data_IF_432852416977
#
_entry.id   IF_432852416977
#
_cell.length_a   1.000
_cell.length_b   1.000
_cell.length_c   1.000
_cell.angle_alpha   90.00
_cell.angle_beta   90.00
_cell.angle_gamma   90.00
#
_symmetry.space_group_name_H-M   'P 1'
#
loop_
_entity.id
_entity.type
_entity.pdbx_description
1 polymer ?
#
# COMPACT_ATOMS: atom_id res chain seq x y z
N UNK A 1 -30.64 -11.20 -11.93
CA UNK A 1 -29.65 -10.88 -11.71
C UNK A 1 -29.61 -9.48 -12.31
N UNK A 2 -29.72 -8.14 -11.39
CA UNK A 2 -29.18 -7.51 -12.16
C UNK A 2 -27.37 -7.05 -11.73
N UNK A 3 -26.95 -7.01 -13.01
CA UNK A 3 -24.66 -7.19 -12.68
C UNK A 3 -25.08 -5.66 -12.37
N UNK A 4 -24.44 -5.70 -10.85
CA UNK A 4 -24.28 -3.79 -10.75
C UNK A 4 -23.00 -4.01 -11.41
N UNK A 5 -22.65 -2.65 -12.25
CA UNK A 5 -21.73 -2.57 -13.24
C UNK A 5 -20.92 -1.41 -11.95
N UNK A 6 -20.34 -1.74 -11.14
CA UNK A 6 -19.47 -0.92 -10.71
C UNK A 6 -18.35 -0.04 -11.80
N UNK A 7 -19.05 1.35 -10.98
CA UNK A 7 -17.78 2.26 -12.08
C UNK A 7 -16.45 1.71 -11.39
N UNK A 8 -15.27 2.06 -11.77
CA UNK A 8 -13.48 2.01 -11.48
C UNK A 8 -13.11 2.97 -11.69
N UNK A 9 -12.52 3.66 -10.87
CA UNK A 9 -11.39 4.64 -11.18
C UNK A 9 -9.79 4.23 -10.62
N UNK A 10 -8.98 3.92 -11.56
CA UNK A 10 -7.33 3.47 -11.27
C UNK A 10 -6.99 4.89 -11.33
N UNK A 11 -6.35 4.84 -9.92
CA UNK A 11 -5.63 6.35 -9.61
C UNK A 11 -3.88 5.86 -9.52
N UNK A 12 -2.99 6.67 -10.22
CA UNK A 12 -1.67 6.37 -10.53
C UNK A 12 -1.26 7.47 -10.29
N UNK A 13 -0.03 7.57 -8.75
CA UNK A 13 0.57 8.32 -8.80
C UNK A 13 1.97 8.20 -8.90
N UNK A 14 2.49 9.32 -9.95
CA UNK A 14 3.88 9.47 -10.50
C UNK A 14 5.27 10.40 -10.15
N UNK A 15 5.94 10.07 -10.22
CA UNK A 15 6.99 10.77 -10.06
C UNK A 15 8.20 10.68 -10.57
N UNK A 16 8.64 11.37 -11.67
CA UNK A 16 9.72 11.13 -12.91
C UNK A 16 9.21 9.98 -13.68
N UNK A 17 10.24 9.02 -14.49
CA UNK A 17 10.37 7.93 -14.85
C UNK A 17 8.96 7.55 -15.74
N UNK A 18 8.96 8.30 -16.44
CA UNK A 18 7.82 8.34 -17.60
C UNK A 18 8.41 7.06 -18.60
N UNK A 19 8.90 6.19 -18.84
CA UNK A 19 8.88 4.60 -18.87
C UNK A 19 7.99 3.84 -18.35
N UNK A 20 8.27 3.87 -17.07
CA UNK A 20 7.29 3.00 -16.08
C UNK A 20 5.94 3.24 -16.27
N UNK A 21 5.61 4.18 -15.88
CA UNK A 21 4.57 5.46 -16.37
C UNK A 21 3.31 4.84 -17.67
N UNK A 22 4.32 4.82 -18.75
CA UNK A 22 4.10 4.84 -19.95
C UNK A 22 3.84 3.21 -20.03
N UNK A 23 4.45 1.78 -19.49
CA UNK A 23 4.08 0.67 -19.49
C UNK A 23 3.08 0.45 -18.76
N UNK A 24 2.91 0.77 -17.25
CA UNK A 24 1.60 0.68 -16.66
C UNK A 24 0.02 1.72 -17.43
N UNK A 25 0.51 2.74 -18.32
CA UNK A 25 -0.69 2.96 -18.95
C UNK A 25 -1.29 2.15 -20.48
N UNK A 26 -0.47 1.57 -20.94
CA UNK A 26 -0.31 1.22 -21.85
C UNK A 26 -1.14 -0.57 -21.55
N UNK A 27 -0.86 -1.00 -20.62
CA UNK A 27 -1.57 -2.43 -19.73
C UNK A 27 -2.48 -2.06 -19.44
N UNK A 28 -3.27 -1.03 -19.01
CA UNK A 28 -4.61 -0.37 -18.62
C UNK A 28 -5.29 -0.19 -20.09
N UNK A 29 -4.67 0.10 -20.97
CA UNK A 29 -5.57 0.23 -22.61
C UNK A 29 -5.62 -1.25 -22.61
N UNK A 30 -5.75 -1.95 -22.17
CA UNK A 30 -5.35 -3.58 -22.72
C UNK A 30 -6.78 -3.96 -21.58
N UNK A 31 -7.12 -3.27 -20.59
CA UNK A 31 -8.18 -4.04 -19.86
C UNK A 31 -9.71 -4.44 -20.41
N UNK A 32 -9.88 -5.40 -19.73
CA UNK A 32 -11.40 -6.14 -20.32
C UNK A 32 -12.58 -4.99 -19.98
N UNK A 33 -12.13 -4.90 -18.41
CA UNK A 33 -13.02 -4.23 -17.61
C UNK A 33 -13.24 -2.33 -18.08
N UNK A 34 -14.25 -1.41 -17.91
CA UNK A 34 -14.32 -0.54 -18.14
C UNK A 34 -13.63 -0.06 -17.05
N UNK A 35 -13.42 1.34 -17.16
CA UNK A 35 -13.00 2.71 -15.90
C UNK A 35 -12.32 3.60 -16.63
N UNK A 36 -11.75 4.64 -15.80
CA UNK A 36 -11.38 5.50 -15.68
C UNK A 36 -9.63 5.55 -14.99
N UNK A 37 -8.81 6.25 -15.73
CA UNK A 37 -7.92 6.48 -15.41
C UNK A 37 -7.00 7.81 -15.03
N UNK A 38 -6.96 7.90 -13.54
CA UNK A 38 -6.68 9.09 -13.11
C UNK A 38 -4.81 9.02 -12.61
N UNK A 39 -4.04 9.97 -13.54
CA UNK A 39 -2.61 10.03 -13.19
C UNK A 39 -2.81 11.00 -12.28
N UNK A 40 -1.92 11.36 -10.94
CA UNK A 40 -1.70 12.44 -10.34
C UNK A 40 -0.16 12.47 -10.23
N UNK A 41 -0.01 13.48 -10.97
CA UNK A 41 1.89 13.75 -11.11
C UNK A 41 2.11 14.63 -9.55
N UNK A 42 3.15 14.17 -9.34
CA UNK A 42 3.40 14.89 -7.89
C UNK A 42 4.61 15.78 -8.66
N UNK A 43 4.62 16.65 -9.19
CA UNK A 43 5.75 17.61 -9.55
C UNK A 43 6.44 17.04 -10.57
N UNK A 44 6.83 15.82 -11.54
CA UNK A 44 7.24 15.54 -12.42
C UNK A 44 8.29 16.81 -13.51
N UNK A 45 9.83 16.87 -13.90
CA UNK A 45 10.28 17.63 -14.79
C UNK A 45 10.59 16.59 -15.80
N UNK A 46 10.70 15.64 -15.92
CA UNK A 46 11.30 14.49 -17.11
C UNK A 46 10.19 14.39 -18.08
N UNK A 47 9.37 15.93 -18.66
CA UNK A 47 8.45 15.87 -19.74
C UNK A 47 7.43 14.31 -19.88
N UNK A 48 7.33 14.27 -18.15
CA UNK A 48 6.16 12.81 -18.08
C UNK A 48 4.75 13.36 -18.22
N UNK A 49 4.32 14.92 -18.17
CA UNK A 49 3.14 15.27 -17.93
C UNK A 49 2.77 16.17 -19.33
N UNK A 50 3.89 16.58 -20.10
CA UNK A 50 3.48 17.05 -21.50
C UNK A 50 3.33 15.16 -22.48
N UNK A 51 3.75 14.21 -22.25
CA UNK A 51 3.63 13.00 -22.76
C UNK A 51 2.90 12.24 -22.76
N UNK A 52 1.92 12.19 -21.46
CA UNK A 52 0.63 11.43 -20.69
C UNK A 52 -0.45 12.47 -21.80
N UNK A 53 -0.19 14.10 -21.62
CA UNK A 53 -1.16 14.56 -22.70
C UNK A 53 -1.30 14.54 -23.96
N UNK A 54 -0.35 14.51 -24.75
CA UNK A 54 -0.22 13.44 -25.90
C UNK A 54 -0.28 12.51 -26.73
N UNK A 55 0.44 11.43 -25.78
CA UNK A 55 -0.13 10.35 -25.91
C UNK A 55 -1.11 9.29 -25.20
N UNK A 56 -1.74 10.02 -23.92
CA UNK A 56 -2.80 9.32 -23.79
C UNK A 56 -3.73 10.11 -23.41
N UNK A 57 -4.64 10.89 -24.17
CA UNK A 57 -5.46 12.23 -23.54
C UNK A 57 -6.79 11.27 -23.39
N UNK A 58 -7.00 10.29 -22.97
CA UNK A 58 -8.25 9.63 -22.53
C UNK A 58 -7.95 9.62 -20.81
N UNK A 59 -6.44 9.84 -20.56
CA UNK A 59 -6.13 9.95 -19.35
C UNK A 59 -6.31 11.18 -18.31
N UNK A 60 -7.19 11.21 -17.43
CA UNK A 60 -7.08 12.00 -16.75
C UNK A 60 -6.10 12.76 -15.62
N UNK A 61 -5.26 13.61 -16.28
CA UNK A 61 -4.01 14.03 -15.43
C UNK A 61 -4.11 15.35 -14.34
N UNK A 62 -3.54 14.86 -13.12
CA UNK A 62 -3.55 16.23 -12.09
C UNK A 62 -2.58 16.54 -11.59
N UNK A 63 -2.12 17.77 -12.21
CA UNK A 63 -0.62 18.05 -11.89
C UNK A 63 -0.58 18.32 -10.16
N UNK A 64 0.50 18.22 -9.66
CA UNK A 64 0.81 18.97 -8.11
C UNK A 64 1.60 19.41 -8.20
N UNK A 65 1.95 20.71 -7.44
CA UNK A 65 2.79 21.54 -7.25
C UNK A 65 4.21 21.25 -6.71
N UNK A 66 4.14 20.38 -6.06
CA UNK A 66 5.05 19.79 -5.22
C UNK A 66 4.83 18.00 -5.41
N UNK A 67 6.15 17.84 -4.88
CA UNK A 67 5.90 15.98 -4.60
C UNK A 67 5.78 16.01 -3.20
N UNK A 68 4.66 15.93 -2.85
CA UNK A 68 3.79 15.90 -1.46
C UNK A 68 3.83 14.40 -1.08
N UNK A 69 4.32 13.35 -1.70
CA UNK A 69 3.89 11.92 -1.11
C UNK A 69 2.64 11.12 -1.82
N UNK A 70 3.24 9.98 -1.41
CA UNK A 70 2.33 8.76 -2.25
C UNK A 70 0.81 8.99 -1.54
N UNK A 71 0.44 9.03 -0.02
CA UNK A 71 -0.89 9.42 0.35
C UNK A 71 -1.74 10.76 -0.26
N UNK A 72 -1.00 11.81 -0.27
CA UNK A 72 -1.25 13.17 -0.59
C UNK A 72 -2.16 12.74 -2.10
N UNK A 73 -1.29 12.36 -3.20
CA UNK A 73 -1.38 12.06 -4.45
C UNK A 73 -3.05 10.86 -4.67
N UNK A 74 -2.64 9.96 -3.90
CA UNK A 74 -3.92 9.23 -4.09
C UNK A 74 -5.21 9.71 -3.64
N UNK A 75 -4.83 10.35 -2.41
CA UNK A 75 -5.99 10.86 -1.99
C UNK A 75 -6.77 12.28 -2.82
N UNK A 76 -5.87 12.91 -3.59
CA UNK A 76 -6.20 13.66 -4.74
C UNK A 76 -6.96 13.09 -5.82
N UNK A 77 -6.29 12.10 -6.23
CA UNK A 77 -6.80 11.45 -7.39
C UNK A 77 -8.23 10.95 -7.07
N UNK A 78 -8.71 10.20 -5.40
CA UNK A 78 -9.75 9.68 -5.71
C UNK A 78 -10.82 10.77 -5.47
N UNK A 79 -10.15 11.65 -4.88
CA UNK A 79 -11.32 13.45 -4.81
C UNK A 79 -12.01 13.76 -5.71
N UNK A 80 -11.11 13.19 -7.19
CA UNK A 80 -11.33 14.06 -8.50
C UNK A 80 -12.44 12.93 -8.88
N UNK A 81 -11.99 11.75 -8.82
CA UNK A 81 -12.92 10.40 -9.53
C UNK A 81 -14.10 10.25 -8.60
N UNK A 82 -14.96 9.26 -9.00
CA UNK A 82 -16.26 9.56 -8.94
C UNK A 82 -17.13 8.10 -9.13
N UNK A 83 -15.90 7.09 -8.78
CA UNK A 83 -16.43 5.67 -9.51
C UNK A 83 -16.62 5.04 -8.25
N UNK A 84 -17.59 4.07 -8.32
CA UNK A 84 -18.11 3.04 -6.74
C UNK A 84 -16.68 2.63 -6.54
N UNK A 85 -15.83 1.83 -7.28
CA UNK A 85 -14.44 1.45 -7.27
C UNK A 85 -12.98 2.43 -7.51
N UNK A 86 -12.32 2.56 -6.32
CA UNK A 86 -10.96 2.95 -6.59
C UNK A 86 -10.28 1.87 -6.52
N UNK A 87 -9.51 2.17 -7.56
CA UNK A 87 -7.80 1.31 -7.79
C UNK A 87 -6.70 1.88 -7.47
N UNK A 88 -5.88 2.10 -6.38
CA UNK A 88 -4.61 2.40 -6.36
C UNK A 88 -3.57 1.45 -7.22
N UNK A 89 -2.89 1.95 -8.08
CA UNK A 89 -2.07 1.35 -8.86
C UNK A 89 -0.96 2.19 -8.75
N UNK A 90 0.33 1.32 -8.59
CA UNK A 90 1.62 2.26 -8.88
C UNK A 90 1.97 2.21 -10.24
N UNK A 91 3.04 3.45 -10.57
CA UNK A 91 3.48 3.35 -12.10
C UNK A 91 4.43 2.90 -12.54
N UNK A 92 4.72 2.03 -11.68
CA UNK A 92 5.08 0.61 -12.23
C UNK A 92 5.33 -0.94 -12.02
N UNK A 93 3.75 -0.56 -11.81
CA UNK A 93 2.83 -2.18 -11.88
C UNK A 93 2.39 -2.17 -13.29
N UNK A 94 2.13 -3.86 -13.96
CA UNK A 94 1.48 -4.40 -15.03
C UNK A 94 0.44 -5.42 -15.16
N UNK A 95 -0.53 -4.26 -14.84
CA UNK A 95 -1.51 -5.84 -14.59
C UNK A 95 -2.00 -6.36 -15.69
N UNK A 96 -2.42 -7.48 -15.77
CA UNK A 96 -2.73 -8.17 -16.95
C UNK A 96 -3.94 -8.12 -17.35
N UNK A 97 -4.27 -8.20 -18.57
CA UNK A 97 -5.99 -7.86 -19.36
C UNK A 97 -6.88 -8.23 -18.41
N UNK A 98 -7.08 -8.90 -17.52
CA UNK A 98 -8.51 -9.30 -16.50
C UNK A 98 -8.34 -8.56 -15.24
N UNK A 99 -7.46 -7.83 -14.77
CA UNK A 99 -6.94 -7.63 -13.50
C UNK A 99 -8.03 -7.02 -13.10
N UNK A 100 -8.65 -5.99 -13.52
CA UNK A 100 -9.48 -4.94 -13.27
C UNK A 100 -11.04 -6.35 -13.10
N UNK A 101 -11.07 -6.45 -14.04
CA UNK A 101 -12.61 -6.65 -13.86
C UNK A 101 -12.34 -8.32 -12.54
N UNK A 102 -11.33 -9.21 -12.55
CA UNK A 102 -11.00 -10.34 -11.52
C UNK A 102 -10.97 -9.50 -10.10
N UNK A 103 -10.20 -8.14 -9.91
CA UNK A 103 -10.01 -7.58 -8.57
C UNK A 103 -11.12 -7.07 -8.02
N UNK A 104 -12.26 -6.72 -9.19
CA UNK A 104 -13.26 -5.99 -8.46
C UNK A 104 -14.61 -6.56 -7.91
N UNK A 105 -14.54 -7.93 -8.61
CA UNK A 105 -15.71 -9.32 -8.65
C UNK A 105 -15.63 -9.15 -7.05
N UNK A 106 -15.13 -9.00 -6.20
CA UNK A 106 -15.34 -9.49 -4.83
C UNK A 106 -16.44 -8.01 -3.86
N UNK A 107 -16.47 -6.88 -4.82
CA UNK A 107 -17.17 -6.00 -4.55
C UNK A 107 -19.28 -5.98 -4.56
N UNK A 108 -19.10 -6.99 -5.08
CA UNK A 108 -20.60 -7.75 -5.25
C UNK A 108 -21.32 -8.02 -3.79
N UNK A 109 -20.49 -8.28 -2.98
CA UNK A 109 -20.83 -8.45 -1.54
C UNK A 109 -20.18 -6.95 -1.23
N UNK A 110 -21.73 -6.70 -0.04
CA UNK A 110 -21.65 -5.05 -0.18
C UNK A 110 -20.66 -4.94 1.12
N UNK A 111 -20.19 -5.59 1.89
CA UNK A 111 -19.63 -5.77 3.24
C UNK A 111 -17.72 -5.96 2.39
N UNK A 112 -17.72 -6.04 1.71
CA UNK A 112 -16.14 -6.17 1.41
C UNK A 112 -16.08 -4.07 1.00
N UNK A 113 -14.93 -4.10 1.77
CA UNK A 113 -14.30 -2.72 1.67
C UNK A 113 -13.06 -2.22 0.94
N UNK A 114 -12.27 -3.84 0.99
CA UNK A 114 -11.17 -3.72 0.23
C UNK A 114 -10.68 -4.86 -0.66
N UNK A 115 -9.68 -5.23 -1.64
CA UNK A 115 -9.54 -6.03 -2.23
C UNK A 115 -8.26 -6.50 -2.72
N UNK A 116 -7.36 -7.20 -2.46
CA UNK A 116 -6.06 -7.29 -2.82
C UNK A 116 -5.60 -8.41 -3.91
N UNK A 117 -4.74 -7.84 -4.91
CA UNK A 117 -4.22 -8.84 -6.12
C UNK A 117 -3.12 -9.35 -5.48
N UNK A 118 -3.08 -10.08 -6.44
CA UNK A 118 -0.89 -11.08 -6.67
C UNK A 118 -0.36 -10.53 -7.28
N UNK A 119 0.64 -9.89 -6.96
CA UNK A 119 1.76 -8.77 -7.62
C UNK A 119 2.82 -10.05 -7.44
N UNK A 120 3.08 -9.88 -8.73
CA UNK A 120 4.48 -11.05 -9.26
C UNK A 120 5.49 -9.90 -9.27
N UNK A 121 7.04 -10.38 -9.03
CA UNK A 121 8.33 -9.68 -9.33
C UNK A 121 8.74 -9.84 -10.93
N UNK A 122 9.48 -9.26 -11.64
CA UNK A 122 10.13 -9.31 -12.51
C UNK A 122 10.17 -10.76 -13.27
N UNK A 123 10.15 -11.55 -14.23
CA UNK A 123 10.38 -13.02 -14.38
C UNK A 123 8.78 -13.92 -14.07
N UNK A 124 7.85 -13.28 -13.59
CA UNK A 124 6.92 -14.15 -12.49
C UNK A 124 6.95 -15.17 -11.73
N UNK A 125 8.42 -16.03 -11.16
CA UNK A 125 8.81 -17.24 -10.90
C UNK A 125 8.30 -16.65 -9.59
N UNK A 126 8.35 -15.68 -8.54
CA UNK A 126 8.28 -15.08 -6.99
C UNK A 126 7.24 -14.10 -7.18
N UNK A 127 6.55 -14.30 -5.46
CA UNK A 127 5.56 -13.61 -5.27
C UNK A 127 6.14 -12.03 -4.88
N UNK A 128 5.46 -11.04 -4.91
CA UNK A 128 6.31 -9.99 -4.34
C UNK A 128 5.20 -9.62 -3.40
N UNK A 129 4.00 -9.38 -3.87
CA UNK A 129 3.15 -9.26 -2.65
C UNK A 129 1.73 -10.03 -2.70
N UNK A 130 1.23 -10.89 -2.10
CA UNK A 130 -0.66 -11.20 -1.69
C UNK A 130 -0.97 -10.53 -0.67
N UNK A 131 -1.32 -9.48 -0.96
CA UNK A 131 -1.82 -8.26 0.49
C UNK A 131 -1.06 -8.36 1.35
N UNK A 132 -1.62 -7.70 2.64
CA UNK A 132 -0.62 -6.83 4.01
C UNK A 132 -1.32 -8.20 4.74
N UNK A 133 -0.51 -8.73 6.06
CA UNK A 133 -0.55 -9.33 6.92
C UNK A 133 0.30 -8.15 8.21
N UNK A 134 -0.69 -8.15 9.66
CA UNK A 134 0.19 -7.20 10.62
C UNK A 134 0.21 -8.25 11.71
N UNK A 135 1.09 -8.02 12.22
CA UNK A 135 1.43 -8.60 14.02
C UNK A 135 0.89 -7.61 14.91
N UNK A 136 0.97 -8.67 16.13
CA UNK A 136 0.58 -7.99 17.45
C UNK A 136 1.33 -6.33 17.76
N UNK A 137 2.02 -6.11 17.12
CA UNK A 137 2.52 -4.93 17.35
C UNK A 137 2.35 -3.93 16.10
N UNK A 138 1.39 -4.24 15.48
CA UNK A 138 0.52 -3.51 14.43
C UNK A 138 1.51 -2.90 13.45
N UNK A 139 2.67 -3.84 13.01
CA UNK A 139 3.52 -4.06 11.88
C UNK A 139 2.90 -4.68 10.74
N UNK A 140 3.26 -4.03 9.60
CA UNK A 140 2.46 -4.85 8.57
C UNK A 140 3.63 -5.65 7.33
N UNK A 141 2.97 -6.33 6.46
CA UNK A 141 4.13 -7.82 6.67
C UNK A 141 3.55 -7.68 4.57
N UNK A 142 4.47 -7.47 3.88
CA UNK A 142 3.98 -8.48 2.51
C UNK A 142 3.55 -9.62 2.72
N UNK A 143 2.50 -10.20 2.07
CA UNK A 143 1.88 -11.65 2.36
C UNK A 143 2.62 -12.10 1.46
N UNK A 144 3.63 -13.58 1.48
CA UNK A 144 3.77 -14.52 0.76
C UNK A 144 5.20 -14.00 -0.28
N UNK A 145 5.92 -12.88 0.10
CA UNK A 145 7.02 -11.89 -0.79
C UNK A 145 7.85 -13.24 -0.60
N UNK A 146 8.93 -13.15 -1.88
CA UNK A 146 9.66 -14.25 -2.13
C UNK A 146 9.33 -15.72 -2.19
N UNK A 147 8.49 -16.50 -2.02
CA UNK A 147 7.65 -17.49 -2.23
C UNK A 147 7.51 -17.45 -3.47
N UNK A 148 8.18 -18.66 -4.01
CA UNK A 148 7.57 -19.02 -5.69
C UNK A 148 5.75 -18.98 -5.93
N UNK A 149 5.47 -18.42 -7.22
CA UNK A 149 4.36 -17.99 -7.76
C UNK A 149 3.23 -19.63 -7.58
N UNK A 150 4.11 -20.85 -7.84
CA UNK A 150 3.59 -21.60 -7.40
C UNK A 150 2.15 -22.11 -5.98
N UNK A 151 3.09 -21.38 -5.21
CA UNK A 151 2.56 -21.38 -3.61
C UNK A 151 1.50 -20.37 -3.78
N UNK A 152 1.28 -19.61 -4.73
CA UNK A 152 -0.43 -18.88 -4.48
C UNK A 152 -1.37 -19.29 -4.02
N UNK A 153 -2.32 -18.75 -3.21
CA UNK A 153 -3.01 -19.45 -2.37
C UNK A 153 -4.44 -20.14 -3.96
N UNK A 154 -4.54 -20.73 -3.49
CA UNK A 154 -6.55 -21.12 -4.71
C UNK A 154 -7.31 -20.54 -3.89
N UNK A 155 -7.26 -19.54 -3.19
CA UNK A 155 -8.57 -19.26 -2.38
C UNK A 155 -8.18 -18.43 -1.17
N UNK A 156 -9.13 -17.32 -1.40
CA UNK A 156 -8.67 -16.10 -0.61
C UNK A 156 -8.42 -16.30 1.25
N UNK A 157 -7.23 -15.88 1.14
CA UNK A 157 -6.14 -16.09 2.77
C UNK A 157 -6.95 -15.12 3.82
N UNK A 158 -6.78 -15.04 4.91
CA UNK A 158 -7.18 -13.71 5.72
C UNK A 158 -5.85 -12.94 5.47
N UNK A 159 -6.35 -11.71 5.65
CA UNK A 159 -5.75 -10.45 5.11
C UNK A 159 -6.38 -9.16 6.17
N UNK A 160 -4.83 -8.55 6.14
CA UNK A 160 -5.69 -7.09 6.90
C UNK A 160 -5.87 -6.01 5.69
N UNK A 161 -4.91 -5.86 4.53
CA UNK A 161 -5.36 -5.36 3.30
C UNK A 161 -5.11 -5.17 2.07
N UNK A 162 -5.05 -4.63 1.21
CA UNK A 162 -4.67 -5.08 0.35
C UNK A 162 -2.82 -3.94 -0.03
N UNK A 163 -1.99 -4.46 -0.73
CA UNK A 163 -0.50 -3.08 -0.72
C UNK A 163 -1.06 -2.20 -1.49
N UNK A 164 -0.16 -1.05 -1.50
CA UNK A 164 -0.78 0.07 -2.15
C UNK A 164 -0.29 0.24 -3.27
N UNK A 165 0.44 -0.82 -3.69
CA UNK A 165 0.65 -1.46 -4.97
C UNK A 165 -0.28 -1.57 -6.05
N UNK A 166 -0.69 -2.61 -5.84
CA UNK A 166 -2.33 -3.15 -6.80
C UNK A 166 -3.67 -3.04 -5.55
N UNK A 167 -4.22 -2.42 -5.16
CA UNK A 167 -5.40 -2.76 -4.27
C UNK A 167 -6.18 -1.86 -4.88
N UNK A 168 -8.28 -2.70 -4.57
CA UNK A 168 -8.84 -1.87 -4.93
C UNK A 168 -9.99 -1.41 -3.44
N UNK A 169 -10.62 -0.41 -3.61
CA UNK A 169 -11.25 -0.19 -2.28
C UNK A 169 -12.94 0.03 -2.76
N UNK A 170 -13.70 0.09 -1.93
CA UNK A 170 -14.80 0.60 -2.27
C UNK A 170 -15.10 1.88 -1.74
N UNK A 171 -15.41 2.95 -2.92
CA UNK A 171 -15.74 4.41 -2.45
C UNK A 171 -15.77 4.79 -1.41
N UNK A 172 -17.18 4.22 -0.57
CA UNK A 172 -18.33 4.73 0.38
C UNK A 172 -16.86 4.40 1.66
N UNK A 173 -16.50 3.04 1.56
CA UNK A 173 -15.67 2.81 2.71
C UNK A 173 -14.55 3.16 2.68
N UNK A 174 -14.04 3.52 1.23
CA UNK A 174 -12.89 4.75 1.56
C UNK A 174 -12.87 6.32 2.10
N UNK A 175 -14.15 7.12 1.88
CA UNK A 175 -15.05 7.90 1.79
C UNK A 175 -15.10 7.91 3.82
N UNK A 176 -15.64 6.91 4.41
CA UNK A 176 -16.00 6.90 5.70
C UNK A 176 -14.61 6.75 6.73
N UNK A 177 -13.53 6.09 6.16
CA UNK A 177 -12.34 6.27 6.87
C UNK A 177 -10.81 7.65 6.48
N UNK A 178 -12.00 8.06 5.61
CA UNK A 178 -11.50 9.08 4.95
C UNK A 178 -10.04 9.10 4.47
N UNK A 179 -9.87 8.09 3.41
CA UNK A 179 -8.92 7.85 2.94
C UNK A 179 -7.72 7.45 3.06
N UNK A 180 -6.55 7.66 3.10
CA UNK A 180 -4.85 7.44 3.37
C UNK A 180 -4.56 8.81 4.27
N UNK A 181 -3.86 8.34 5.03
CA UNK A 181 -3.27 9.25 6.44
C UNK A 181 -2.17 10.10 5.76
N UNK A 182 -2.40 11.19 5.39
CA UNK A 182 -1.43 11.82 4.91
C UNK A 182 -0.39 12.40 5.97
N UNK A 183 -0.45 11.97 7.65
CA UNK A 183 0.55 12.31 8.28
C UNK A 183 2.05 11.06 7.63
N UNK A 184 1.68 10.40 7.23
CA UNK A 184 2.60 9.17 6.97
C UNK A 184 3.05 9.23 5.16
N UNK A 185 4.14 10.21 4.59
CA UNK A 185 4.55 10.64 3.73
C UNK A 185 4.65 9.52 2.75
N UNK A 186 5.66 7.71 3.26
CA UNK A 186 6.05 6.91 2.66
C UNK A 186 5.94 6.00 3.81
N UNK A 187 5.94 4.16 3.37
CA UNK A 187 6.03 3.27 4.09
C UNK A 187 4.21 3.04 5.29
N UNK A 188 3.60 2.10 4.92
CA UNK A 188 2.68 2.15 6.62
C UNK A 188 1.32 2.66 6.03
N UNK A 189 1.37 3.67 4.88
CA UNK A 189 -0.03 3.91 4.60
C UNK A 189 -1.28 2.83 4.46
N UNK A 190 -0.54 1.84 3.58
CA UNK A 190 -1.54 1.08 3.35
C UNK A 190 -2.25 0.00 4.45
N UNK A 191 -1.03 -0.21 5.45
CA UNK A 191 -1.91 -0.50 6.92
C UNK A 191 -2.60 -0.20 7.44
N UNK A 192 -2.44 1.06 7.67
CA UNK A 192 -2.87 2.11 8.53
C UNK A 192 -4.33 2.38 7.84
N UNK A 193 -4.57 2.48 6.25
CA UNK A 193 -5.95 2.13 5.64
C UNK A 193 -6.70 0.86 6.30
N UNK A 194 -5.61 -0.24 6.00
CA UNK A 194 -6.16 -1.60 6.02
C UNK A 194 -7.30 -1.59 7.69
N UNK A 195 -5.62 -1.17 8.69
CA UNK A 195 -6.12 -1.26 9.89
C UNK A 195 -7.46 -0.63 10.56
N UNK A 196 -7.78 0.67 9.72
CA UNK A 196 -8.90 1.50 10.11
C UNK A 196 -10.48 0.85 8.92
N UNK A 197 -10.05 0.55 7.62
CA UNK A 197 -10.95 -0.27 7.31
C UNK A 197 -11.81 -2.02 7.97
N UNK A 198 -10.67 -1.99 8.40
CA UNK A 198 -11.10 -3.60 9.53
C UNK A 198 -11.65 -2.70 10.93
N UNK A 199 -11.28 -2.18 11.41
CA UNK A 199 -11.64 -1.54 12.65
C UNK A 199 -13.48 -1.03 12.12
N UNK A 200 -13.45 -0.41 11.17
CA UNK A 200 -14.77 0.10 10.96
C UNK A 200 -15.83 -1.15 10.05
N UNK A 201 -15.80 -2.39 10.69
CA UNK A 201 -16.30 -3.17 10.07
C UNK A 201 -16.03 -4.03 8.68
N UNK A 202 -15.13 -3.49 7.47
CA UNK A 202 -15.27 -3.88 6.47
C UNK A 202 -14.52 -5.02 5.94
N UNK A 203 -14.97 -5.69 5.41
CA UNK A 203 -14.20 -6.98 5.09
C UNK A 203 -12.98 -6.39 3.79
N UNK A 204 -11.68 -7.55 4.00
CA UNK A 204 -10.91 -7.76 2.83
C UNK A 204 -10.76 -8.59 2.08
N UNK A 205 -10.99 -8.97 0.89
CA UNK A 205 -10.85 -9.52 -0.30
C UNK A 205 -9.53 -10.36 -0.74
N UNK A 206 -9.15 -11.35 -0.43
CA UNK A 206 -7.60 -11.45 -1.52
C UNK A 206 -7.95 -12.26 -2.91
N UNK A 207 -7.86 -11.94 -3.80
CA UNK A 207 -8.20 -12.06 -5.23
C UNK A 207 -7.10 -12.86 -6.09
N UNK A 208 -6.42 -14.02 -5.80
CA UNK A 208 -5.18 -14.26 -6.07
C UNK A 208 -5.21 -14.50 -7.81
N UNK A 209 -6.51 -14.26 -8.60
CA UNK A 209 -6.64 -14.46 -9.57
C UNK A 209 -6.71 -13.01 -10.57
N UNK A 210 -6.49 -12.08 -9.45
CA UNK A 210 -5.92 -10.72 -9.97
C UNK A 210 -4.58 -10.82 -9.96
N UNK A 211 -3.79 -10.63 -11.22
CA UNK A 211 -2.26 -10.53 -11.34
C UNK A 211 -1.80 -9.65 -11.88
N UNK A 212 -1.06 -9.09 -11.37
CA UNK A 212 -0.12 -7.82 -11.80
C UNK A 212 1.36 -8.44 -12.04
N UNK A 213 2.40 -7.91 -12.76
CA UNK A 213 3.76 -7.60 -11.85
C UNK A 213 4.17 -6.36 -12.08
N UNK A 214 5.03 -6.09 -11.15
CA UNK A 214 5.34 -5.20 -10.34
C UNK A 214 6.58 -4.78 -10.41
N UNK A 215 7.18 -3.95 -11.12
CA UNK A 215 8.44 -4.08 -11.26
C UNK A 215 9.93 -4.13 -10.47
N UNK A 216 9.23 -3.38 -9.47
CA UNK A 216 9.62 -2.75 -8.02
C UNK A 216 10.76 -1.55 -7.81
N UNK A 217 10.93 -1.25 -6.76
CA UNK A 217 11.07 0.18 -6.23
C UNK A 217 12.27 0.70 -6.97
N UNK A 218 12.21 1.28 -8.38
CA UNK A 218 13.06 1.85 -9.29
C UNK A 218 13.24 3.40 -8.55
N UNK A 219 12.71 4.01 -6.98
CA UNK A 219 12.24 5.22 -6.93
C UNK A 219 13.08 5.42 -5.22
N UNK A 220 13.14 4.23 -4.51
CA UNK A 220 13.96 4.42 -3.38
C UNK A 220 15.21 3.63 -3.16
N UNK A 221 16.50 3.75 -3.36
CA UNK A 221 17.64 2.93 -3.38
C UNK A 221 18.03 1.90 -2.21
N UNK A 222 17.84 0.94 -2.09
CA UNK A 222 17.64 0.07 -1.41
C UNK A 222 18.72 -0.13 -0.13
N UNK A 223 18.13 0.13 1.08
CA UNK A 223 18.70 0.40 2.22
C UNK A 223 19.33 2.11 2.50
N UNK A 224 19.08 3.00 1.73
CA UNK A 224 19.82 3.94 2.08
C UNK A 224 19.09 4.84 3.18
N UNK A 225 19.89 5.45 3.83
CA UNK A 225 19.54 6.34 5.22
C UNK A 225 18.50 7.25 5.30
N UNK A 226 17.79 7.67 3.81
CA UNK A 226 16.04 8.16 3.90
C UNK A 226 15.61 6.92 4.22
N UNK A 227 15.30 6.08 3.06
CA UNK A 227 14.32 5.01 3.14
C UNK A 227 14.39 4.17 5.09
N UNK A 228 15.88 4.10 5.54
CA UNK A 228 15.34 4.00 7.28
C UNK A 228 14.99 5.27 7.59
N UNK A 229 15.38 6.17 7.71
CA UNK A 229 14.44 7.63 8.29
C UNK A 229 12.74 7.51 8.00
N UNK A 230 12.26 6.82 6.75
CA UNK A 230 11.04 7.11 5.96
C UNK A 230 10.42 6.20 7.30
N UNK A 231 10.93 4.96 7.38
CA UNK A 231 10.31 3.56 8.20
C UNK A 231 10.30 3.82 8.68
N UNK A 232 11.45 4.05 9.71
CA UNK A 232 11.21 4.78 11.37
C UNK A 232 10.07 6.01 11.35
N UNK A 233 10.17 7.13 10.38
CA UNK A 233 9.53 8.25 10.56
C UNK A 233 7.68 7.41 10.76
N UNK A 234 7.45 6.36 10.32
CA UNK A 234 6.15 5.75 9.99
C UNK A 234 5.86 4.77 11.06
N UNK A 235 6.41 3.85 11.67
CA UNK A 235 6.66 3.41 12.87
C UNK A 235 6.35 4.14 14.01
N UNK A 236 7.53 5.66 14.21
CA UNK A 236 7.13 6.46 15.45
C UNK A 236 5.90 7.11 15.16
N UNK A 237 5.13 7.06 14.41
CA UNK A 237 3.82 7.77 13.90
C UNK A 237 2.94 6.54 14.42
N UNK A 238 2.70 5.44 13.88
CA UNK A 238 1.86 4.31 14.35
C UNK A 238 1.98 3.97 15.92
N UNK A 239 3.23 3.89 16.73
CA UNK A 239 3.20 3.72 17.94
C UNK A 239 2.33 4.62 18.80
N UNK A 240 2.60 5.65 18.30
CA UNK A 240 1.84 6.82 18.63
C UNK A 240 0.14 7.00 18.88
N UNK A 241 -0.19 7.07 16.95
CA UNK A 241 -1.16 7.00 16.87
C UNK A 241 -2.34 6.10 17.07
N UNK A 242 -1.66 5.09 17.39
CA UNK A 242 -2.70 3.33 17.83
C UNK A 242 -2.22 3.30 19.22
N UNK A 243 -1.76 4.13 20.48
CA UNK A 243 -1.49 4.03 21.51
C UNK A 243 -0.93 2.49 21.91
N UNK A 244 0.14 2.09 20.99
CA UNK A 244 0.56 0.70 20.93
C UNK A 244 1.52 0.52 22.53
N UNK A 245 2.25 2.09 23.23
CA UNK A 245 2.82 1.65 24.60
C UNK A 245 1.75 1.48 25.32
N UNK A 246 0.52 1.49 25.25
CA UNK A 246 -0.68 1.87 26.24
C UNK A 246 -0.85 0.62 26.23
N UNK A 247 -0.83 -0.38 25.43
CA UNK A 247 -1.70 -1.71 24.95
C UNK A 247 -0.80 -3.36 25.67
N UNK A 248 -1.81 -4.19 25.88
CA UNK A 248 -1.42 -4.87 26.17
C UNK A 248 0.45 -5.73 25.59
N UNK A 249 0.04 -5.40 24.05
CA UNK A 249 1.50 -5.71 23.38
C UNK A 249 2.42 -4.83 24.06
N UNK A 250 2.52 -4.05 24.63
CA UNK A 250 3.34 -2.92 25.13
C UNK A 250 4.68 -3.94 25.34
N UNK A 251 4.88 -4.63 25.91
CA UNK A 251 6.27 -5.21 26.27
C UNK A 251 6.59 -5.74 24.85
N UNK A 252 6.08 -6.33 24.32
CA UNK A 252 6.71 -7.10 22.86
C UNK A 252 7.12 -5.89 21.99
N UNK A 253 5.88 -4.89 21.90
CA UNK A 253 6.23 -3.61 21.19
C UNK A 253 8.01 -3.28 21.50
N UNK A 254 8.21 -2.68 22.67
CA UNK A 254 9.39 -2.41 22.89
C UNK A 254 10.46 -3.08 22.82
N UNK A 255 10.38 -4.56 22.80
CA UNK A 255 11.44 -5.52 22.65
C UNK A 255 11.68 -5.41 21.18
N UNK A 256 10.67 -5.56 20.58
CA UNK A 256 10.79 -5.86 19.09
C UNK A 256 11.87 -4.11 18.76
N UNK A 257 10.82 -3.21 18.88
CA UNK A 257 11.46 -2.07 18.55
C UNK A 257 13.11 -1.46 18.83
N UNK A 258 13.43 -1.85 20.52
CA UNK A 258 14.62 -1.94 20.89
C UNK A 258 15.86 -2.86 20.38
N UNK A 259 15.42 -4.19 19.74
CA UNK A 259 16.31 -4.94 18.56
C UNK A 259 16.21 -4.16 17.72
N UNK A 260 15.05 -3.90 16.81
CA UNK A 260 15.44 -3.45 15.28
C UNK A 260 16.21 -2.07 15.79
N UNK A 261 15.86 -1.09 16.32
CA UNK A 261 17.05 -0.11 16.05
C UNK A 261 18.38 -0.01 16.60
N UNK A 262 18.89 -1.01 17.66
CA UNK A 262 19.84 -1.43 18.02
C UNK A 262 20.80 -1.96 16.82
N UNK A 263 19.73 -3.17 16.45
CA UNK A 263 20.08 -4.17 15.21
C UNK A 263 20.72 -2.85 13.82
N UNK A 264 19.78 -2.11 13.44
CA UNK A 264 19.68 -1.17 12.44
C UNK A 264 21.07 -0.28 12.51
N UNK A 265 20.90 0.25 13.81
CA UNK A 265 22.54 1.13 14.03
C UNK A 265 23.93 0.56 14.24
N UNK A 266 24.18 -0.39 14.34
CA UNK A 266 25.23 -1.82 14.34
C UNK A 266 25.23 -2.13 12.87
N UNK A 267 24.06 -2.14 12.27
CA UNK A 267 24.91 -3.28 11.04
C UNK A 267 24.43 -1.91 9.82
N UNK A 268 24.08 -1.10 10.02
CA UNK A 268 24.40 0.27 8.81
C UNK A 268 25.49 1.59 9.14
N UNK A 269 26.05 1.41 10.57
CA UNK A 269 26.12 2.49 11.34
C UNK A 269 25.99 3.81 11.12
N UNK A 270 24.36 3.63 11.58
CA UNK A 270 23.69 5.23 11.04
C UNK A 270 22.45 5.05 12.18
N UNK A 271 22.13 6.09 12.51
CA UNK A 271 20.81 6.21 13.12
C UNK A 271 19.68 6.86 12.88
N UNK A 272 19.68 6.82 11.22
CA UNK A 272 18.29 7.66 10.16
C UNK A 272 17.03 7.04 11.37
N UNK A 273 16.86 5.42 11.24
CA UNK A 273 16.26 4.60 11.92
C UNK A 273 15.49 5.19 12.53
N UNK A 274 16.25 5.97 14.04
CA UNK A 274 15.86 6.34 15.02
C UNK A 274 15.36 7.83 15.09
N UNK A 275 16.30 8.49 14.33
CA UNK A 275 15.61 9.63 13.98
C UNK A 275 14.44 9.83 13.58
N UNK A 276 13.99 8.88 13.12
CA UNK A 276 12.66 8.54 11.91
C UNK A 276 11.93 8.52 12.62
N UNK A 277 12.14 7.80 14.04
CA UNK A 277 11.00 7.11 14.96
C UNK A 277 10.60 8.68 15.91
N UNK A 278 11.87 9.39 16.17
CA UNK A 278 11.38 10.42 16.96
C UNK A 278 10.84 11.39 15.97
N UNK A 279 11.11 11.31 14.86
CA UNK A 279 10.33 12.93 14.00
C UNK A 279 8.40 12.20 14.28
N UNK A 280 8.55 11.08 13.78
CA UNK A 280 7.21 10.56 13.36
C UNK A 280 6.14 10.46 14.72
N UNK A 281 6.92 10.15 15.88
CA UNK A 281 6.44 10.15 17.06
C UNK A 281 5.64 11.52 17.81
N UNK A 282 7.19 12.54 17.48
CA UNK A 282 6.23 14.30 17.68
C UNK A 282 4.89 14.22 16.67
N UNK A 283 5.43 14.04 15.61
CA UNK A 283 4.34 14.33 14.06
C UNK A 283 2.93 13.82 14.33
N UNK A 284 3.37 12.41 15.17
CA UNK A 284 1.69 11.84 15.46
C UNK A 284 0.61 12.99 17.09
N UNK A 285 1.53 13.75 17.21
CA UNK A 285 1.24 14.89 18.57
C UNK A 285 -0.16 14.87 19.01
N UNK A 286 -0.41 15.52 17.98
CA UNK A 286 -2.09 16.04 17.10
C UNK A 286 -2.93 15.08 16.27
N UNK A 287 -2.40 13.95 15.85
CA UNK A 287 -3.25 13.24 15.66
C UNK A 287 -4.37 12.16 16.15
N UNK A 288 -5.43 12.15 16.08
CA UNK A 288 -6.38 11.35 16.18
C UNK A 288 -5.94 10.47 16.43
N UNK A 289 -6.15 9.14 17.59
CA UNK A 289 -6.39 8.32 18.36
C UNK A 289 -6.67 7.45 16.77
N UNK A 290 -6.33 6.45 16.20
CA UNK A 290 -6.84 5.57 15.49
C UNK A 290 -8.00 4.51 16.56
N UNK A 291 -9.11 3.82 16.10
CA UNK A 291 -8.98 3.07 16.74
C UNK A 291 -8.64 1.21 16.55
N UNK A 292 -8.50 0.69 17.17
CA UNK A 292 -7.66 -0.58 17.26
C UNK A 292 -8.25 -1.00 15.98
N UNK A 293 -8.10 -2.33 15.42
CA UNK A 293 -8.42 -3.35 14.53
C UNK A 293 -9.01 -4.23 15.61
N UNK A 294 -10.22 -5.22 15.37
CA UNK A 294 -10.46 -6.62 15.44
C UNK A 294 -9.31 -7.64 15.80
N UNK A 295 -9.26 -8.16 16.69
CA UNK A 295 -7.97 -9.41 16.88
C UNK A 295 -8.13 -10.47 15.45
N UNK A 296 -9.25 -10.49 14.81
CA UNK A 296 -8.96 -11.32 13.21
C UNK A 296 -8.57 -10.56 12.39
N UNK A 297 -7.88 -9.73 12.05
CA UNK A 297 -7.04 -8.49 11.13
C UNK A 297 -5.44 -8.73 11.77
N UNK A 298 -5.27 -9.57 12.91
CA UNK A 298 -4.13 -9.54 13.55
C UNK A 298 -3.54 -10.66 13.36
N UNK A 299 -2.61 -10.92 13.07
CA UNK A 299 -1.91 -12.36 12.61
C UNK A 299 -1.50 -12.86 13.86
N UNK A 300 -1.46 -13.73 14.88
CA UNK A 300 -1.32 -13.65 16.10
C UNK A 300 -0.15 -14.80 16.09
N UNK A 301 -0.06 -16.06 14.84
CA UNK A 301 1.32 -16.55 14.21
C UNK A 301 2.29 -16.18 14.27
N UNK A 302 2.40 -15.15 13.99
CA UNK A 302 3.72 -14.16 13.85
C UNK A 302 4.51 -14.05 15.28
N UNK A 303 5.51 -14.86 15.80
CA UNK A 303 6.20 -14.94 16.66
C UNK A 303 7.18 -13.88 16.71
N UNK A 304 8.01 -13.46 17.75
CA UNK A 304 8.33 -12.32 17.95
C UNK A 304 10.07 -12.60 17.05
N UNK A 305 10.19 -13.90 16.43
CA UNK A 305 11.34 -13.92 15.92
C UNK A 305 11.06 -13.88 14.05
N UNK A 306 9.82 -14.51 14.06
CA UNK A 306 9.32 -14.15 12.83
C UNK A 306 9.09 -12.83 12.09
N UNK A 307 8.35 -11.88 13.42
CA UNK A 307 8.37 -10.45 12.98
C UNK A 307 9.75 -9.57 12.74
N UNK A 308 10.52 -10.06 14.02
CA UNK A 308 11.79 -9.60 13.65
C UNK A 308 12.43 -9.92 11.89
N UNK A 309 12.38 -11.60 11.48
CA UNK A 309 12.90 -11.99 9.85
C UNK A 309 12.39 -11.26 9.40
N UNK A 310 10.90 -10.89 9.48
CA UNK A 310 10.19 -10.23 8.44
C UNK A 310 10.13 -8.88 8.04
N UNK A 311 11.19 -8.29 9.11
CA UNK A 311 11.22 -6.68 8.90
C UNK A 311 12.25 -6.60 8.54
N UNK A 312 13.15 -7.85 8.43
CA UNK A 312 14.25 -7.58 7.91
C UNK A 312 14.58 -7.29 6.30
N UNK A 313 13.57 -8.67 6.14
CA UNK A 313 13.03 -9.17 4.22
C UNK A 313 12.36 -7.65 3.53
N UNK A 314 11.59 -6.87 4.41
CA UNK A 314 10.90 -5.52 4.13
C UNK A 314 11.69 -4.79 3.60
N UNK A 315 13.03 -4.58 4.66
CA UNK A 315 13.84 -3.46 4.07
C UNK A 315 15.15 -4.29 3.48
N UNK A 316 15.75 -5.27 3.03
CA UNK A 316 16.09 -6.14 2.39
C UNK A 316 15.62 -6.54 0.92
N UNK A 317 14.86 -5.72 0.28
CA UNK A 317 14.50 -5.72 -0.87
C UNK A 317 14.46 -4.73 -2.05
#
# INVERSE_FOLDING_TARGET
MLTLNLSIDVIIPTYQRWELTKRCLTHLRAQSAPHSVIVVDNASTDGTRQTIRTSFPEVQLVEMEGNLGFPVACNRGAAVGSGDIVVLLNNDVEPRPDFLELLTRPFRDRRVGSAAALLLRPGEQTIDCMGLTADRTLAGFPRLRGRPTSEAPSSSPVLVGPSGGGGAYRRTAWEKVGGLDEGVMFYGEDVDLALRLQAAGWKTAAVPEAVAVHLGSASAGNRSAWQRYQGGYARGYFLRRYRLLRSSAAARVLATEGIVIVGDALLSRDVSALRGRLAGWRAAKDASPSPRPPEEAIDETISLLDSLRLRRVVYAS
#
